data_IF_907435854303
#
_entry.id   IF_907435854303
#
_cell.length_a   1.000
_cell.length_b   1.000
_cell.length_c   1.000
_cell.angle_alpha   90.00
_cell.angle_beta   90.00
_cell.angle_gamma   90.00
#
_symmetry.space_group_name_H-M   'P 1'
#
loop_
_entity.id
_entity.type
_entity.pdbx_description
1 polymer ?
#
# COMPACT_ATOMS: atom_id res chain seq x y z
N UNK A 1 -21.35 57.80 4.19
CA UNK A 1 -21.71 56.63 2.69
C UNK A 1 -20.31 56.40 2.55
N UNK A 2 -20.14 55.16 2.55
CA UNK A 2 -18.84 54.00 2.17
C UNK A 2 -19.16 54.24 0.43
N UNK A 3 -18.11 54.56 -0.22
CA UNK A 3 -17.87 54.73 -1.88
C UNK A 3 -18.46 53.89 -2.15
N UNK A 4 -18.88 52.79 -3.43
CA UNK A 4 -19.20 51.75 -3.87
C UNK A 4 -17.99 51.09 -4.63
N UNK A 5 -17.03 51.98 -5.02
CA UNK A 5 -15.86 52.15 -5.85
C UNK A 5 -14.81 51.23 -4.41
N UNK A 6 -14.99 51.80 -3.02
CA UNK A 6 -13.93 51.20 -1.85
C UNK A 6 -14.54 49.40 -1.69
N UNK A 7 -15.65 49.52 -1.86
CA UNK A 7 -15.85 48.25 -1.67
C UNK A 7 -15.64 46.71 -2.66
N UNK A 8 -15.01 47.66 -3.91
CA UNK A 8 -14.70 46.78 -4.85
C UNK A 8 -13.29 46.52 -4.96
N UNK A 9 -12.52 47.47 -4.93
CA UNK A 9 -11.15 47.28 -4.55
C UNK A 9 -11.11 46.70 -3.32
N UNK A 10 -11.44 46.53 -2.02
CA UNK A 10 -11.34 45.86 -1.70
C UNK A 10 -11.87 44.11 -1.29
N UNK A 11 -12.63 43.96 -2.45
CA UNK A 11 -13.20 43.01 -2.91
C UNK A 11 -11.52 42.38 -3.60
N UNK A 12 -11.29 43.08 -4.27
CA UNK A 12 -9.94 42.77 -5.36
C UNK A 12 -8.81 42.26 -4.34
N UNK A 13 -8.78 42.78 -3.82
CA UNK A 13 -7.34 42.94 -2.92
C UNK A 13 -7.60 41.68 -1.76
N UNK A 14 -9.12 41.60 -1.51
CA UNK A 14 -8.64 40.30 -0.96
C UNK A 14 -8.79 38.90 -1.53
N UNK A 15 -9.48 39.00 -2.74
CA UNK A 15 -8.88 37.99 -3.28
C UNK A 15 -7.64 37.53 -4.37
N UNK A 16 -6.58 38.52 -4.04
CA UNK A 16 -5.36 38.83 -4.10
C UNK A 16 -4.46 38.16 -3.00
N UNK A 17 -4.84 37.68 -1.84
CA UNK A 17 -4.24 37.97 -0.56
C UNK A 17 -4.40 36.54 0.03
N UNK A 18 -5.71 35.87 -0.73
CA UNK A 18 -5.49 34.07 -0.67
C UNK A 18 -5.02 33.26 -0.98
N UNK A 19 -3.54 33.37 -2.22
CA UNK A 19 -3.28 32.52 -3.16
C UNK A 19 -1.74 32.52 -2.82
N UNK A 20 -1.01 33.21 -1.82
CA UNK A 20 0.28 33.14 -2.15
C UNK A 20 0.62 32.29 -0.69
N UNK A 21 0.30 31.01 -0.50
CA UNK A 21 1.04 31.01 0.43
C UNK A 21 1.24 28.90 0.84
N UNK A 22 0.83 28.61 -0.43
CA UNK A 22 1.17 27.25 -1.28
C UNK A 22 2.77 27.32 -1.48
N UNK A 23 3.88 28.06 -0.58
CA UNK A 23 4.75 27.84 -0.63
C UNK A 23 5.70 26.72 -0.09
N UNK A 24 5.04 25.44 -0.52
CA UNK A 24 5.67 24.19 -0.31
C UNK A 24 7.12 24.28 -0.06
N UNK A 25 7.92 24.73 0.85
CA UNK A 25 9.25 24.36 1.51
C UNK A 25 9.91 23.31 0.58
N UNK A 26 10.04 23.37 -0.75
CA UNK A 26 10.72 22.47 -1.68
C UNK A 26 11.98 22.73 -2.22
N UNK A 27 13.03 22.35 -2.10
CA UNK A 27 13.77 21.84 -2.58
C UNK A 27 13.53 22.46 -4.26
N UNK A 28 13.74 23.61 -4.57
CA UNK A 28 13.22 23.82 -5.97
C UNK A 28 14.25 22.51 -6.81
N UNK A 29 13.81 21.51 -7.27
CA UNK A 29 14.48 20.34 -8.24
C UNK A 29 14.67 21.45 -9.42
N UNK A 30 15.52 21.95 -9.24
CA UNK A 30 15.76 22.56 -11.02
C UNK A 30 16.67 21.57 -12.20
N UNK A 31 16.15 20.26 -11.43
CA UNK A 31 16.32 19.26 -12.47
C UNK A 31 15.58 18.08 -12.86
N UNK A 32 15.20 17.49 -14.03
CA UNK A 32 14.10 16.46 -14.30
C UNK A 32 15.05 15.20 -13.40
N UNK A 33 14.00 14.59 -12.90
CA UNK A 33 14.39 13.05 -12.74
C UNK A 33 13.36 12.13 -11.65
N UNK A 34 13.58 11.19 -10.90
CA UNK A 34 12.68 10.70 -10.21
C UNK A 34 12.82 11.01 -8.49
N UNK A 35 12.00 11.18 -8.00
CA UNK A 35 11.71 11.73 -6.47
C UNK A 35 11.37 10.29 -5.69
N UNK A 36 11.92 9.75 -4.87
CA UNK A 36 11.47 8.25 -4.19
C UNK A 36 11.63 8.37 -3.00
N UNK A 37 11.26 9.54 -2.45
CA UNK A 37 11.12 9.57 -1.07
C UNK A 37 12.73 10.82 -0.39
N UNK A 38 13.41 9.94 0.30
CA UNK A 38 14.97 10.10 0.78
C UNK A 38 15.66 10.37 -0.24
N UNK A 39 15.35 9.92 -1.71
CA UNK A 39 16.43 10.02 -2.83
C UNK A 39 16.11 10.71 -4.24
N UNK A 40 16.58 11.42 -4.58
CA UNK A 40 16.90 12.02 -6.19
C UNK A 40 17.47 11.55 -7.00
N UNK A 41 17.01 10.94 -8.13
CA UNK A 41 17.66 10.48 -9.13
C UNK A 41 17.30 11.56 -10.52
N UNK A 42 18.45 12.04 -10.68
CA UNK A 42 18.88 12.84 -12.21
C UNK A 42 18.53 12.14 -13.28
N UNK A 43 17.94 12.91 -14.55
CA UNK A 43 18.00 12.08 -15.97
C UNK A 43 19.62 11.53 -15.91
N UNK A 44 20.06 12.57 -15.96
CA UNK A 44 21.72 11.85 -16.16
C UNK A 44 22.05 10.99 -15.50
N UNK A 45 21.95 10.82 -13.98
CA UNK A 45 22.13 9.39 -13.46
C UNK A 45 20.94 8.48 -14.16
N UNK A 46 20.01 8.58 -14.19
CA UNK A 46 19.51 7.46 -15.17
C UNK A 46 19.79 7.16 -15.98
N UNK A 47 20.37 8.03 -16.95
CA UNK A 47 20.91 8.09 -18.34
C UNK A 47 22.50 7.23 -18.28
N UNK A 48 23.06 7.53 -17.41
CA UNK A 48 24.61 6.90 -17.14
C UNK A 48 24.67 5.62 -16.86
N UNK A 49 23.47 4.77 -15.90
CA UNK A 49 23.53 3.56 -15.49
C UNK A 49 22.73 2.87 -16.59
N UNK A 50 22.04 3.24 -17.01
CA UNK A 50 21.34 2.84 -18.38
C UNK A 50 21.87 2.74 -19.72
N UNK A 51 23.22 3.25 -19.45
CA UNK A 51 23.95 3.24 -20.54
C UNK A 51 24.97 1.80 -19.97
N UNK A 52 25.75 1.86 -18.92
CA UNK A 52 26.12 0.82 -18.59
C UNK A 52 25.68 -0.31 -18.51
N UNK A 53 23.98 -0.70 -18.40
CA UNK A 53 23.35 -1.96 -18.31
C UNK A 53 22.98 -2.40 -19.55
N UNK A 54 22.74 -1.38 -20.31
CA UNK A 54 22.33 -2.24 -22.21
C UNK A 54 24.31 -2.41 -22.36
N UNK A 55 25.11 -2.56 -21.80
CA UNK A 55 26.32 -2.57 -22.51
C UNK A 55 26.38 -4.68 -22.21
N UNK A 56 26.98 -5.01 -22.85
CA UNK A 56 27.23 -6.69 -23.06
C UNK A 56 27.52 -7.00 -21.47
N UNK A 57 28.31 -6.96 -20.74
CA UNK A 57 28.61 -7.23 -19.06
C UNK A 57 27.49 -6.31 -18.26
N UNK A 58 26.41 -5.50 -19.01
CA UNK A 58 25.20 -4.83 -17.79
C UNK A 58 24.22 -5.82 -17.75
N UNK A 59 24.02 -5.62 -19.40
CA UNK A 59 23.11 -6.70 -19.65
C UNK A 59 22.70 -8.58 -18.60
N UNK A 60 24.05 -8.75 -18.02
CA UNK A 60 24.02 -9.75 -17.45
C UNK A 60 23.70 -9.31 -15.53
N UNK A 61 23.56 -7.99 -15.60
CA UNK A 61 23.07 -7.66 -14.37
C UNK A 61 21.22 -7.45 -14.05
N UNK A 62 20.85 -7.17 -15.48
CA UNK A 62 19.32 -7.16 -15.39
C UNK A 62 18.65 -8.16 -14.94
N UNK A 63 17.75 -7.92 -13.94
CA UNK A 63 16.82 -8.88 -13.14
C UNK A 63 15.19 -8.50 -13.83
N UNK A 64 14.99 -9.99 -14.32
CA UNK A 64 13.15 -9.98 -14.72
C UNK A 64 12.24 -9.42 -13.31
N UNK A 65 11.52 -8.18 -14.04
CA UNK A 65 10.56 -7.92 -12.91
C UNK A 65 9.61 -9.13 -12.49
N UNK A 66 9.54 -9.15 -11.16
CA UNK A 66 7.96 -10.03 -10.74
C UNK A 66 7.48 -9.24 -9.72
N UNK A 67 6.19 -8.62 -10.09
CA UNK A 67 5.87 -8.25 -8.87
C UNK A 67 4.41 -7.45 -9.72
N UNK A 68 3.69 -6.69 -8.77
CA UNK A 68 2.05 -6.74 -9.12
C UNK A 68 1.60 -4.81 -10.09
N UNK A 69 3.33 -4.19 -9.57
CA UNK A 69 2.98 -3.08 -10.14
C UNK A 69 2.73 -2.71 -11.63
N UNK A 70 3.02 -3.71 -12.40
CA UNK A 70 2.99 -4.03 -14.11
C UNK A 70 2.26 -5.13 -14.53
N UNK A 71 1.24 -4.94 -15.34
CA UNK A 71 0.75 -6.41 -16.08
C UNK A 71 1.80 -7.64 -16.28
N UNK A 72 1.96 -8.51 -16.20
CA UNK A 72 2.62 -9.77 -16.56
C UNK A 72 2.60 -10.23 -18.05
N UNK A 73 2.01 -9.35 -19.05
CA UNK A 73 1.84 -10.06 -20.23
C UNK A 73 3.76 -9.01 -20.34
N UNK A 74 3.53 -7.97 -20.02
CA UNK A 74 5.08 -7.58 -20.54
C UNK A 74 6.04 -7.67 -19.82
N UNK A 75 7.48 -8.22 -21.17
CA UNK A 75 8.11 -8.79 -20.20
C UNK A 75 9.32 -7.65 -19.87
N UNK A 76 8.91 -6.93 -18.50
CA UNK A 76 9.88 -6.12 -18.00
C UNK A 76 11.26 -6.77 -17.35
N UNK A 77 11.92 -5.95 -17.25
CA UNK A 77 13.66 -5.76 -16.58
C UNK A 77 13.88 -4.58 -15.70
N UNK A 78 14.29 -5.25 -14.43
CA UNK A 78 14.78 -4.32 -13.93
C UNK A 78 16.32 -3.78 -13.44
N UNK A 79 16.71 -2.88 -13.22
CA UNK A 79 18.00 -2.32 -12.88
C UNK A 79 18.29 -1.83 -11.33
N UNK A 80 18.94 -2.55 -10.58
CA UNK A 80 19.30 -2.10 -9.28
C UNK A 80 19.95 -0.58 -9.34
N UNK A 81 19.92 0.45 -8.98
CA UNK A 81 20.62 1.67 -8.52
C UNK A 81 21.02 2.60 -7.11
N UNK A 82 21.73 2.67 -6.58
CA UNK A 82 22.10 3.40 -5.44
C UNK A 82 21.84 4.80 -5.73
N UNK A 83 22.17 5.89 -4.65
CA UNK A 83 21.49 7.33 -4.47
C UNK A 83 23.04 7.39 -4.52
N UNK A 84 23.21 8.53 -5.21
CA UNK A 84 24.77 9.51 -5.28
C UNK A 84 25.60 9.32 -3.73
N UNK A 85 24.68 9.92 -2.42
CA UNK A 85 25.24 10.16 -1.07
C UNK A 85 25.55 8.76 -0.58
N UNK A 86 25.37 7.54 -0.77
CA UNK A 86 26.15 7.00 -0.50
C UNK A 86 27.57 6.12 -0.71
N UNK A 87 28.40 7.41 0.29
CA UNK A 87 29.64 7.67 0.08
C UNK A 87 30.63 6.12 1.25
N UNK A 88 31.26 5.66 0.45
CA UNK A 88 32.09 4.56 1.06
C UNK A 88 31.67 3.77 2.08
N UNK A 89 30.41 2.90 2.27
CA UNK A 89 30.39 1.82 2.99
C UNK A 89 30.17 0.81 1.61
N UNK A 90 31.30 -0.36 2.15
CA UNK A 90 31.93 -1.71 1.38
C UNK A 90 30.46 -2.34 0.37
N UNK A 91 31.19 -2.51 -0.70
CA UNK A 91 30.56 -2.80 -1.81
C UNK A 91 29.49 -4.00 -1.86
N UNK A 92 30.03 -4.78 -1.33
CA UNK A 92 29.74 -6.33 -0.89
C UNK A 92 28.37 -6.24 -0.07
N UNK A 93 27.84 -5.22 1.40
CA UNK A 93 26.76 -5.04 2.00
C UNK A 93 25.76 -4.75 1.58
N UNK A 94 25.86 -3.57 0.76
CA UNK A 94 24.62 -2.71 -0.22
C UNK A 94 23.90 -3.69 -0.77
N UNK A 95 24.79 -4.75 -1.62
CA UNK A 95 23.46 -6.08 -2.97
C UNK A 95 22.11 -6.37 -2.03
N UNK A 96 22.76 -6.49 -0.49
CA UNK A 96 21.46 -7.61 0.17
C UNK A 96 20.02 -6.87 -0.04
N UNK A 97 19.49 -5.55 -0.14
CA UNK A 97 18.47 -4.80 0.04
C UNK A 97 18.78 -3.86 -1.04
N UNK A 98 18.72 -3.56 -1.99
CA UNK A 98 18.68 -3.21 -3.54
C UNK A 98 16.95 -2.02 -3.33
N UNK A 99 17.10 -1.29 -2.70
CA UNK A 99 15.74 -0.36 -2.52
C UNK A 99 15.46 0.87 -3.71
N UNK A 100 16.50 0.54 -4.43
CA UNK A 100 15.82 1.45 -5.66
C UNK A 100 16.12 0.79 -6.94
N UNK A 101 14.82 0.43 -7.57
CA UNK A 101 15.33 -0.17 -9.23
C UNK A 101 14.48 0.37 -10.39
N UNK A 102 15.08 0.93 -11.36
CA UNK A 102 14.52 1.19 -12.76
C UNK A 102 13.93 0.32 -13.39
N UNK A 103 13.19 0.49 -14.02
CA UNK A 103 12.37 -0.80 -14.84
C UNK A 103 12.19 -0.48 -16.31
N UNK A 104 12.76 -1.76 -16.76
CA UNK A 104 12.87 -1.24 -18.45
C UNK A 104 12.92 -2.32 -18.91
N UNK A 105 11.93 -1.89 -20.16
CA UNK A 105 11.00 -2.54 -21.23
C UNK A 105 12.13 -3.20 -22.32
N UNK A 106 11.84 -4.02 -23.07
CA UNK A 106 12.27 -5.23 -23.59
C UNK A 106 12.92 -4.48 -25.23
N UNK A 107 12.92 -3.35 -25.03
CA UNK A 107 13.64 -2.19 -25.92
C UNK A 107 14.47 -1.17 -25.53
N UNK A 108 15.11 -1.82 -24.30
CA UNK A 108 16.04 -0.72 -23.34
C UNK A 108 14.99 0.49 -22.67
N UNK A 109 13.79 0.98 -22.86
CA UNK A 109 13.22 2.16 -22.80
C UNK A 109 13.31 2.17 -21.08
N UNK A 110 12.97 3.14 -20.62
CA UNK A 110 12.82 3.35 -18.69
C UNK A 110 11.60 3.48 -18.84
N UNK A 111 10.97 2.63 -18.18
CA UNK A 111 9.66 3.02 -17.94
C UNK A 111 9.35 4.28 -16.53
N UNK A 112 9.45 3.28 -15.69
CA UNK A 112 9.88 4.19 -14.25
C UNK A 112 10.91 3.57 -13.03
N UNK A 113 10.98 4.70 -12.40
CA UNK A 113 11.54 4.04 -11.41
C UNK A 113 10.75 3.63 -9.69
N UNK A 114 10.97 2.82 -9.49
CA UNK A 114 10.59 1.79 -8.33
C UNK A 114 11.76 1.49 -7.09
N UNK A 115 10.90 1.77 -5.99
CA UNK A 115 11.13 1.78 -4.29
C UNK A 115 10.62 0.45 -3.59
N UNK A 116 11.40 -0.36 -2.86
CA UNK A 116 11.02 -1.28 -1.82
C UNK A 116 10.48 -0.39 -0.64
N UNK A 117 9.31 -0.64 -0.09
CA UNK A 117 8.61 0.39 1.01
C UNK A 117 9.12 -1.36 2.31
N UNK A 118 8.74 -1.04 3.29
CA UNK A 118 8.67 -1.19 4.51
C UNK A 118 8.06 -3.37 4.17
N UNK A 119 7.24 -2.91 3.81
CA UNK A 119 6.01 -4.41 3.93
C UNK A 119 6.58 -5.37 2.36
N UNK A 120 8.16 -4.91 1.78
CA UNK A 120 8.19 -5.88 0.70
C UNK A 120 7.44 -5.26 -0.45
N UNK A 121 6.68 -4.68 -0.50
CA UNK A 121 6.07 -4.39 -1.76
C UNK A 121 6.94 -3.37 -2.81
N UNK A 122 6.91 -3.01 -3.91
CA UNK A 122 7.33 -1.96 -4.81
C UNK A 122 6.29 -0.89 -5.00
N UNK A 123 6.99 0.13 -4.80
CA UNK A 123 5.87 1.64 -5.53
C UNK A 123 6.81 2.33 -6.58
N UNK A 124 6.10 2.90 -7.41
CA UNK A 124 6.32 3.68 -8.56
C UNK A 124 7.25 5.13 -7.65
N UNK A 125 7.73 5.88 -8.04
CA UNK A 125 9.07 7.04 -7.78
C UNK A 125 8.17 8.01 -8.68
N UNK A 126 8.22 9.18 -7.94
CA UNK A 126 7.20 10.14 -8.63
C UNK A 126 8.22 10.92 -9.83
N UNK A 127 8.03 11.36 -11.36
CA UNK A 127 8.63 11.75 -11.80
C UNK A 127 8.36 13.24 -11.92
N UNK A 128 9.12 13.83 -12.10
CA UNK A 128 9.46 15.09 -11.56
C UNK A 128 10.09 15.69 -12.84
N UNK A 129 9.50 16.80 -13.39
CA UNK A 129 9.64 17.33 -15.38
C UNK A 129 9.88 18.73 -14.32
N UNK A 130 10.78 19.69 -14.88
CA UNK A 130 10.86 21.07 -14.40
C UNK A 130 9.67 21.79 -14.82
N UNK A 131 9.03 21.48 -16.14
CA UNK A 131 7.99 22.07 -17.35
C UNK A 131 6.99 21.82 -16.71
N UNK A 132 6.50 20.75 -15.69
CA UNK A 132 5.52 20.67 -15.16
C UNK A 132 5.05 21.16 -13.88
N UNK A 133 3.94 22.72 -14.11
CA UNK A 133 3.56 23.05 -12.75
C UNK A 133 2.86 22.32 -11.64
N UNK A 134 3.15 22.10 -10.17
CA UNK A 134 2.62 21.24 -9.51
C UNK A 134 1.45 21.33 -9.64
N UNK A 135 0.76 22.04 -10.27
CA UNK A 135 -0.69 22.15 -10.91
C UNK A 135 -1.33 21.31 -11.71
N UNK A 136 -0.64 21.14 -12.21
CA UNK A 136 -0.99 19.95 -13.42
C UNK A 136 -0.94 18.23 -13.08
N UNK A 137 0.31 17.88 -12.14
CA UNK A 137 -0.06 16.87 -11.21
C UNK A 137 -0.82 16.49 -10.18
N UNK A 138 -1.58 17.17 -10.06
CA UNK A 138 -2.41 17.57 -8.67
C UNK A 138 -4.07 17.57 -9.62
N UNK A 139 -3.86 17.88 -10.69
CA UNK A 139 -5.43 18.34 -11.19
C UNK A 139 -5.40 17.04 -12.75
N UNK A 140 -4.85 16.24 -12.34
CA UNK A 140 -5.54 14.75 -13.43
C UNK A 140 -7.12 14.86 -13.62
N UNK A 141 -7.50 16.06 -14.41
CA UNK A 141 -8.76 15.98 -14.47
C UNK A 141 -9.78 15.12 -14.16
N UNK A 142 -9.68 13.86 -14.18
CA UNK A 142 -10.83 13.06 -13.78
C UNK A 142 -10.05 11.53 -12.83
N UNK A 143 -8.84 11.95 -12.31
CA UNK A 143 -8.30 11.02 -11.24
C UNK A 143 -9.58 11.06 -9.81
N UNK A 144 -9.98 9.78 -9.85
CA UNK A 144 -10.92 9.27 -8.80
C UNK A 144 -10.14 8.23 -7.67
N UNK A 145 -9.17 8.70 -7.12
CA UNK A 145 -8.26 8.20 -6.32
C UNK A 145 -6.57 8.00 -6.35
N UNK A 146 -6.22 7.42 -5.29
CA UNK A 146 -4.41 7.14 -5.49
C UNK A 146 -4.19 6.11 -5.84
N UNK A 147 -2.99 6.16 -6.59
CA UNK A 147 -2.20 4.99 -6.35
C UNK A 147 -0.47 4.77 -5.50
N UNK A 148 -0.79 4.16 -4.25
CA UNK A 148 -0.08 3.98 -3.74
C UNK A 148 0.66 2.30 -3.38
N UNK A 149 1.92 2.56 -4.64
CA UNK A 149 2.30 0.58 -5.04
C UNK A 149 1.58 0.23 -5.93
N UNK A 150 0.71 -1.15 -5.34
CA UNK A 150 0.44 -1.88 -5.74
C UNK A 150 -1.45 -1.67 -5.20
N UNK A 151 -2.16 -0.84 -4.83
CA UNK A 151 -3.09 -0.45 -4.07
C UNK A 151 -3.45 0.72 -4.30
N UNK A 152 -4.72 0.97 -5.16
CA UNK A 152 -5.47 1.85 -5.63
C UNK A 152 -6.30 2.07 -4.46
N UNK A 153 -6.40 3.49 -3.82
CA UNK A 153 -6.95 3.52 -3.08
C UNK A 153 -8.12 4.98 -3.47
N UNK A 154 -9.62 4.34 -3.93
CA UNK A 154 -10.57 5.44 -3.77
C UNK A 154 -10.61 6.72 -3.44
N UNK A 155 -11.62 7.94 -3.59
CA UNK A 155 -11.89 8.57 -3.59
C UNK A 155 -12.85 9.14 -2.34
N UNK A 156 -13.78 7.58 -2.07
CA UNK A 156 -14.72 7.66 -1.12
C UNK A 156 -13.86 7.51 0.26
N UNK A 157 -13.39 6.70 0.24
CA UNK A 157 -12.36 5.80 1.50
C UNK A 157 -11.05 7.25 1.62
N UNK A 158 -10.70 8.00 0.81
CA UNK A 158 -9.93 8.86 1.48
C UNK A 158 -10.86 9.71 2.16
N UNK A 159 -11.78 10.29 1.59
CA UNK A 159 -12.75 11.48 2.26
C UNK A 159 -13.57 11.22 3.57
N UNK A 160 -13.36 9.63 3.18
CA UNK A 160 -13.90 8.83 5.17
C UNK A 160 -12.89 8.80 5.68
N UNK A 161 -11.87 8.79 5.51
CA UNK A 161 -10.64 8.43 6.60
C UNK A 161 -10.30 9.91 6.98
N UNK A 162 -10.89 11.16 6.11
CA UNK A 162 -10.33 12.50 6.23
C UNK A 162 -11.43 13.11 7.11
N UNK A 163 -12.58 12.30 7.19
CA UNK A 163 -14.04 12.89 7.68
C UNK A 163 -13.74 11.95 9.27
N UNK A 164 -13.61 10.62 9.22
CA UNK A 164 -13.15 10.25 10.67
C UNK A 164 -11.75 11.23 11.26
N UNK A 165 -10.35 11.45 10.67
CA UNK A 165 -9.48 12.02 11.12
C UNK A 165 -9.66 13.32 12.06
N UNK A 166 -10.97 14.19 11.13
CA UNK A 166 -10.99 15.28 11.83
C UNK A 166 -11.82 15.10 13.01
N UNK A 167 -12.81 14.25 13.33
CA UNK A 167 -13.52 13.36 14.61
C UNK A 167 -12.76 13.42 16.08
N UNK A 168 -10.90 13.20 15.63
CA UNK A 168 -10.56 12.88 16.46
C UNK A 168 -9.05 14.02 16.81
N UNK A 169 -8.91 15.19 16.05
CA UNK A 169 -8.35 16.40 16.04
C UNK A 169 -8.94 17.11 17.52
N UNK A 170 -7.67 17.32 17.99
CA UNK A 170 -7.62 17.55 19.48
C UNK A 170 -8.05 16.71 20.72
N UNK A 171 -8.53 15.50 20.40
CA UNK A 171 -8.54 14.35 21.18
C UNK A 171 -7.02 13.99 21.53
N UNK A 172 -7.40 13.49 23.09
CA UNK A 172 -6.09 12.53 23.45
C UNK A 172 -5.67 11.18 23.51
N UNK A 173 -5.59 11.15 21.54
CA UNK A 173 -5.46 9.75 20.74
C UNK A 173 -4.22 9.28 20.32
N UNK A 174 -3.87 8.60 20.13
CA UNK A 174 -2.58 8.70 19.32
C UNK A 174 -2.52 9.24 17.92
N UNK A 175 -3.82 9.28 17.05
CA UNK A 175 -3.78 9.70 16.04
C UNK A 175 -4.98 10.84 16.18
N UNK A 176 -5.15 11.26 15.14
CA UNK A 176 -4.28 12.15 14.46
C UNK A 176 -2.66 12.68 14.96
N UNK A 177 -1.62 12.04 14.18
CA UNK A 177 -0.28 12.87 15.19
C UNK A 177 0.56 13.50 14.52
N UNK A 178 1.62 14.33 14.77
CA UNK A 178 2.24 15.30 14.25
C UNK A 178 2.77 14.54 13.24
N UNK A 179 2.80 15.18 12.22
CA UNK A 179 3.83 14.97 10.47
C UNK A 179 5.36 14.31 11.04
N UNK A 180 6.14 13.76 10.80
CA UNK A 180 7.85 13.67 11.14
C UNK A 180 8.24 13.10 9.99
N UNK A 181 8.56 13.50 9.04
CA UNK A 181 9.35 12.79 7.91
C UNK A 181 10.03 13.88 6.63
N UNK A 182 10.13 13.86 5.46
CA UNK A 182 11.12 14.59 4.74
C UNK A 182 9.93 15.27 3.59
N UNK A 183 8.66 15.22 3.65
CA UNK A 183 7.84 15.73 2.16
C UNK A 183 7.13 17.06 2.93
N UNK A 184 7.49 17.52 3.99
CA UNK A 184 6.89 18.54 4.57
C UNK A 184 7.93 19.57 5.63
N UNK A 185 8.05 20.80 5.95
CA UNK A 185 8.44 21.65 7.39
C UNK A 185 7.83 21.25 7.97
N UNK A 186 8.36 20.88 9.49
CA UNK A 186 7.87 20.80 10.97
C UNK A 186 6.98 22.15 11.07
N UNK A 187 7.43 22.72 10.52
CA UNK A 187 6.34 24.08 10.88
C UNK A 187 5.14 24.53 10.49
N UNK A 188 4.77 24.00 9.10
CA UNK A 188 3.25 23.25 8.69
C UNK A 188 2.44 22.66 9.63
N UNK A 189 2.94 22.12 10.77
CA UNK A 189 2.04 21.61 11.16
C UNK A 189 1.42 20.40 11.32
N UNK A 190 1.39 19.70 10.12
CA UNK A 190 0.62 18.74 9.65
C UNK A 190 0.68 17.56 10.37
N UNK A 191 -0.40 17.06 10.22
CA UNK A 191 -0.92 15.79 10.95
C UNK A 191 -0.82 14.65 10.18
N UNK A 192 -0.82 13.05 10.16
CA UNK A 192 -1.30 11.91 9.27
C UNK A 192 -2.15 11.35 10.63
N UNK A 193 -2.84 10.76 9.54
CA UNK A 193 -3.75 9.39 10.26
C UNK A 193 -3.89 8.19 9.19
N UNK A 194 -3.67 7.32 9.68
CA UNK A 194 -3.36 5.55 9.05
C UNK A 194 -5.24 5.57 7.63
N UNK A 195 -4.39 5.02 6.96
CA UNK A 195 -5.74 4.51 5.55
C UNK A 195 -5.76 3.36 5.90
N UNK A 196 -7.13 3.01 6.73
CA UNK A 196 -7.61 1.35 6.71
C UNK A 196 -8.75 1.39 5.76
N UNK A 197 -8.00 1.01 4.32
CA UNK A 197 -9.30 1.14 3.32
C UNK A 197 -9.64 -0.17 3.40
N UNK A 198 -9.34 -1.29 4.06
CA UNK A 198 -9.25 -2.61 3.84
C UNK A 198 -10.43 -2.90 5.00
N UNK A 199 -10.65 -2.22 5.95
CA UNK A 199 -10.90 -2.17 7.18
C UNK A 199 -11.55 -1.04 8.03
N UNK A 200 -12.74 -0.22 6.78
CA UNK A 200 -13.11 0.88 7.74
C UNK A 200 -13.43 1.00 9.29
N UNK A 201 -13.63 -0.31 9.60
CA UNK A 201 -14.03 -0.43 10.95
C UNK A 201 -12.76 -0.39 12.11
N UNK A 202 -12.75 1.18 12.35
CA UNK A 202 -11.76 1.77 13.92
C UNK A 202 -12.26 0.85 14.93
N UNK A 203 -11.56 -0.10 15.30
CA UNK A 203 -11.95 -0.62 16.63
C UNK A 203 -11.36 0.58 17.58
N UNK A 204 -11.92 1.25 18.34
CA UNK A 204 -11.48 2.30 19.58
C UNK A 204 -10.07 1.55 20.11
N UNK A 205 -9.68 0.59 20.43
CA UNK A 205 -8.95 -0.08 20.81
C UNK A 205 -7.77 -0.38 20.04
N UNK A 206 -7.39 -0.33 18.72
CA UNK A 206 -7.01 -0.56 17.77
C UNK A 206 -6.11 0.79 17.26
N UNK A 207 -5.90 1.82 17.69
CA UNK A 207 -5.63 2.94 17.33
C UNK A 207 -3.83 2.84 18.40
N UNK A 208 -3.82 1.41 19.44
CA UNK A 208 -2.65 1.45 20.04
C UNK A 208 -1.09 1.76 19.34
N UNK A 209 -0.83 1.14 18.59
CA UNK A 209 0.25 0.84 17.57
C UNK A 209 0.48 0.42 15.89
N UNK A 210 -0.57 -0.09 15.30
CA UNK A 210 -0.68 -0.67 13.99
C UNK A 210 0.10 0.50 13.09
N UNK A 211 1.52 -0.41 12.98
CA UNK A 211 1.90 0.56 11.61
C UNK A 211 1.63 0.56 10.30
N UNK A 212 0.43 1.25 9.68
CA UNK A 212 -0.19 1.06 8.32
C UNK A 212 1.21 1.83 7.75
N UNK A 213 1.55 1.41 6.79
CA UNK A 213 2.28 2.03 5.54
C UNK A 213 1.54 3.10 4.64
N UNK A 214 0.25 3.48 4.70
CA UNK A 214 -0.06 4.42 4.59
C UNK A 214 -0.97 5.19 4.83
N UNK A 215 -0.95 6.96 4.72
CA UNK A 215 -1.52 7.55 5.58
C UNK A 215 -2.32 9.01 4.82
N UNK A 216 -2.95 9.31 5.16
CA UNK A 216 -3.66 10.50 5.19
C UNK A 216 -2.55 11.73 5.45
N UNK A 217 -2.55 12.86 5.22
CA UNK A 217 -1.67 14.27 5.26
C UNK A 217 -2.61 14.90 5.72
N UNK A 218 -3.28 15.67 6.96
CA UNK A 218 -4.05 16.65 6.98
C UNK A 218 -3.53 17.65 7.95
N UNK A 219 -3.48 19.13 7.72
CA UNK A 219 -3.46 19.98 8.00
C UNK A 219 -4.39 20.10 9.81
N UNK A 220 -3.56 21.35 10.08
CA UNK A 220 -4.25 21.45 11.72
C UNK A 220 -6.19 21.79 11.91
N UNK A 221 -6.52 22.00 10.69
CA UNK A 221 -8.00 22.03 10.72
C UNK A 221 -8.82 20.78 10.06
N UNK A 222 -8.12 19.74 9.76
CA UNK A 222 -7.95 18.69 9.07
C UNK A 222 -8.67 18.19 7.81
N UNK A 223 -8.17 19.87 6.88
CA UNK A 223 -8.66 19.72 5.66
C UNK A 223 -7.47 18.51 5.49
N UNK A 224 -7.78 17.56 4.06
CA UNK A 224 -6.58 17.18 3.53
C UNK A 224 -5.71 17.58 2.21
N UNK A 225 -4.55 17.52 2.97
CA UNK A 225 -3.04 17.91 2.01
C UNK A 225 -2.92 17.12 1.08
N UNK A 226 -2.69 15.52 1.30
CA UNK A 226 -2.18 14.70 0.59
C UNK A 226 -2.17 13.49 1.16
N UNK A 227 -1.60 11.97 0.26
CA UNK A 227 -1.80 10.93 0.83
C UNK A 227 -0.30 10.54 0.20
N UNK A 228 0.68 9.42 0.95
CA UNK A 228 1.87 9.56 1.35
C UNK A 228 2.27 7.71 2.08
N UNK A 229 2.79 7.46 1.73
CA UNK A 229 3.13 5.78 2.24
C UNK A 229 4.51 5.62 2.86
N UNK A 230 4.91 5.54 3.68
CA UNK A 230 5.67 4.94 4.80
C UNK A 230 7.00 4.22 3.88
N UNK A 231 8.10 4.79 4.15
CA UNK A 231 9.08 3.52 3.93
C UNK A 231 10.37 3.01 4.91
N UNK A 232 10.97 2.12 4.38
CA UNK A 232 11.78 1.59 4.95
C UNK A 232 12.40 2.08 6.18
N UNK A 233 13.20 3.22 6.02
CA UNK A 233 13.90 4.15 6.65
C UNK A 233 12.54 5.24 7.15
N UNK A 234 11.58 5.19 7.69
CA UNK A 234 10.37 5.83 8.52
C UNK A 234 10.51 7.16 8.21
N UNK A 235 11.06 7.68 6.74
CA UNK A 235 10.24 8.48 5.92
C UNK A 235 9.32 8.11 5.23
N UNK A 236 8.79 9.15 3.52
CA UNK A 236 7.38 8.87 3.46
C UNK A 236 7.57 9.09 1.41
N UNK A 237 7.21 8.25 1.28
CA UNK A 237 6.83 9.46 -0.15
C UNK A 237 5.23 9.63 -0.86
N UNK A 238 4.99 10.57 -1.65
CA UNK A 238 3.78 10.69 -2.09
C UNK A 238 3.29 9.94 -3.07
N UNK A 239 1.53 9.61 -2.88
CA UNK A 239 1.51 8.95 -3.56
C UNK A 239 0.83 9.30 -4.90
N UNK A 240 -0.13 9.08 -6.15
CA UNK A 240 0.11 9.77 -7.47
C UNK A 240 -1.50 9.87 -7.23
N UNK A 241 -2.04 10.81 -7.38
CA UNK A 241 -3.53 10.91 -8.25
C UNK A 241 -3.45 9.90 -9.29
N UNK A 242 -4.34 9.18 -9.12
CA UNK A 242 -4.34 8.24 -11.02
C UNK A 242 -6.31 8.07 -11.07
N UNK A 243 -6.29 7.67 -11.92
CA UNK A 243 -7.64 7.32 -12.59
C UNK A 243 -7.73 5.76 -12.83
N UNK A 244 -8.40 5.29 -11.79
CA UNK A 244 -8.85 3.58 -12.36
C UNK A 244 -10.33 3.76 -12.70
N UNK A 245 -9.99 3.15 -14.35
CA UNK A 245 -11.77 2.67 -14.86
C UNK A 245 -12.25 1.81 -13.69
N UNK A 246 -13.74 2.40 -13.51
CA UNK A 246 -14.22 1.33 -13.34
C UNK A 246 -14.87 0.38 -13.47
N UNK A 247 -14.29 -0.94 -13.47
CA UNK A 247 -15.00 -2.09 -14.48
C UNK A 247 -16.53 -1.75 -15.00
N UNK A 248 -16.07 -1.60 -16.33
CA UNK A 248 -17.03 -1.60 -17.01
C UNK A 248 -18.13 -2.49 -16.90
N UNK A 249 -19.79 -2.18 -16.57
CA UNK A 249 -20.66 -2.86 -16.51
C UNK A 249 -20.65 -3.77 -17.59
N UNK A 250 -20.28 -5.00 -17.46
CA UNK A 250 -20.34 -5.99 -18.89
C UNK A 250 -21.84 -5.63 -19.84
N UNK A 251 -21.53 -4.69 -20.69
CA UNK A 251 -22.51 -5.00 -21.58
C UNK A 251 -23.38 -5.94 -22.66
N UNK A 252 -22.45 -7.18 -22.38
CA UNK A 252 -22.91 -8.49 -23.06
C UNK A 252 -23.29 -9.26 -21.67
N UNK A 253 -24.04 -8.91 -20.36
CA UNK A 253 -25.39 -9.98 -19.19
C UNK A 253 -26.33 -9.24 -19.25
N UNK A 254 -26.96 -9.85 -20.33
CA UNK A 254 -28.56 -9.29 -20.32
C UNK A 254 -29.33 -9.53 -18.78
N UNK A 255 -28.76 -9.08 -17.93
CA UNK A 255 -30.23 -8.66 -17.07
C UNK A 255 -30.79 -9.82 -16.02
N UNK A 256 -29.63 -10.66 -15.86
CA UNK A 256 -29.76 -11.49 -14.90
C UNK A 256 -29.79 -10.86 -13.60
N UNK A 257 -30.20 -10.72 -13.07
CA UNK A 257 -30.19 -10.16 -11.40
C UNK A 257 -28.86 -10.14 -10.87
N UNK A 258 -27.94 -9.48 -11.01
CA UNK A 258 -27.11 -9.26 -10.60
C UNK A 258 -26.73 -10.03 -9.33
N UNK A 259 -26.10 -11.22 -9.14
CA UNK A 259 -25.91 -12.22 -8.09
C UNK A 259 -24.51 -11.17 -7.74
N UNK A 260 -24.97 -10.92 -6.45
CA UNK A 260 -23.82 -10.02 -5.85
C UNK A 260 -22.49 -10.96 -6.17
N UNK A 261 -21.44 -10.46 -6.08
CA UNK A 261 -20.12 -11.13 -6.49
C UNK A 261 -20.01 -11.98 -5.13
N UNK A 262 -19.32 -13.23 -5.12
CA UNK A 262 -19.83 -14.42 -4.26
C UNK A 262 -17.75 -14.55 -3.83
N UNK A 263 -17.42 -14.54 -2.64
CA UNK A 263 -16.60 -15.06 -2.19
C UNK A 263 -16.58 -16.06 -1.53
N UNK A 264 -15.21 -17.29 -1.46
CA UNK A 264 -15.38 -18.05 -1.15
C UNK A 264 -14.06 -18.30 0.10
N UNK A 265 -14.57 -19.33 0.51
CA UNK A 265 -13.80 -19.08 1.88
C UNK A 265 -14.15 -20.60 2.95
N UNK A 266 -14.03 -20.11 4.28
CA UNK A 266 -14.59 -20.84 4.92
C UNK A 266 -14.71 -20.36 6.26
N UNK A 267 -15.88 -20.99 7.14
CA UNK A 267 -16.83 -20.41 8.20
C UNK A 267 -16.49 -21.00 9.57
N UNK A 268 -15.70 -20.72 10.57
CA UNK A 268 -15.49 -21.32 11.22
C UNK A 268 -16.82 -20.68 12.72
N UNK A 269 -17.27 -21.45 12.74
CA UNK A 269 -18.55 -20.35 13.71
C UNK A 269 -19.45 -19.55 12.87
N UNK A 270 -18.83 -18.14 13.99
CA UNK A 270 -19.64 -16.75 13.23
C UNK A 270 -18.38 -16.09 12.39
N UNK A 271 -17.26 -16.98 11.98
CA UNK A 271 -15.66 -16.02 11.48
C UNK A 271 -15.71 -16.64 10.18
N UNK A 272 -15.95 -15.91 8.88
CA UNK A 272 -15.49 -15.80 7.59
C UNK A 272 -14.04 -15.65 7.28
N UNK A 273 -13.26 -16.65 6.49
CA UNK A 273 -11.79 -16.65 6.30
C UNK A 273 -11.86 -16.95 4.83
N UNK A 274 -11.44 -15.43 4.25
CA UNK A 274 -11.19 -15.42 2.41
C UNK A 274 -10.22 -16.58 2.22
N UNK A 275 -10.72 -17.17 0.88
CA UNK A 275 -9.93 -17.74 0.36
C UNK A 275 -8.67 -17.44 -0.23
N UNK A 276 -8.63 -16.02 -0.95
CA UNK A 276 -7.28 -15.76 -1.29
C UNK A 276 -6.54 -15.41 -0.49
N UNK A 277 -6.80 -14.81 0.83
CA UNK A 277 -5.78 -14.96 2.17
C UNK A 277 -5.26 -16.71 2.14
N UNK A 278 -6.00 -17.43 2.44
CA UNK A 278 -5.60 -18.65 2.75
C UNK A 278 -4.53 -19.18 1.50
N UNK A 279 -4.65 -18.72 0.52
CA UNK A 279 -3.46 -18.76 -0.77
C UNK A 279 -2.68 -17.96 -0.29
N UNK A 280 -2.43 -16.68 0.35
CA UNK A 280 -1.39 -15.88 0.55
C UNK A 280 -0.13 -16.67 1.27
N UNK A 281 -1.21 -17.17 2.60
CA UNK A 281 -0.60 -17.93 3.37
C UNK A 281 0.50 -19.52 3.30
N UNK A 282 -0.31 -19.64 1.79
CA UNK A 282 0.23 -21.03 1.47
C UNK A 282 1.31 -20.94 0.85
N UNK A 283 1.48 -19.92 0.04
CA UNK A 283 2.83 -19.40 -0.68
C UNK A 283 3.63 -19.44 0.29
N UNK A 284 4.07 -18.47 1.25
CA UNK A 284 4.19 -18.47 2.61
C UNK A 284 4.87 -19.43 2.95
N UNK A 285 4.15 -20.22 3.70
CA UNK A 285 4.24 -21.62 4.28
C UNK A 285 5.31 -23.10 3.54
N UNK A 286 4.94 -22.62 1.98
CA UNK A 286 6.14 -23.62 1.02
C UNK A 286 6.98 -22.52 1.26
N UNK A 287 7.27 -21.70 0.85
CA UNK A 287 8.67 -20.65 1.02
C UNK A 287 9.09 -20.99 2.31
N UNK A 288 8.88 -20.93 3.44
CA UNK A 288 9.40 -21.35 4.77
C UNK A 288 9.58 -22.60 4.83
N UNK A 289 9.08 -23.60 4.68
CA UNK A 289 9.50 -25.29 4.31
C UNK A 289 10.91 -25.45 3.48
N UNK A 290 11.22 -24.40 2.24
CA UNK A 290 11.66 -25.05 1.80
C UNK A 290 13.39 -24.10 2.26
N UNK A 291 13.19 -23.20 3.20
CA UNK A 291 14.14 -22.23 3.82
C UNK A 291 14.29 -23.16 5.20
N UNK A 292 13.85 -24.16 5.84
CA UNK A 292 14.14 -24.62 6.91
C UNK A 292 13.66 -23.90 8.48
N UNK A 293 13.10 -22.46 8.20
CA UNK A 293 13.02 -21.73 9.28
C UNK A 293 11.61 -21.63 10.09
N UNK A 294 10.86 -22.61 9.53
CA UNK A 294 9.22 -22.90 10.13
C UNK A 294 8.88 -24.09 10.08
N UNK A 295 8.45 -25.08 10.58
CA UNK A 295 7.98 -26.21 9.79
C UNK A 295 6.60 -25.92 10.26
N UNK A 296 5.48 -26.23 9.59
CA UNK A 296 4.24 -26.25 9.51
C UNK A 296 4.00 -27.63 10.53
N UNK A 297 3.04 -27.67 11.43
CA UNK A 297 3.24 -28.84 12.42
C UNK A 297 2.20 -29.65 11.57
N UNK A 298 3.06 -31.32 11.56
CA UNK A 298 2.38 -32.32 11.10
C UNK A 298 0.85 -32.92 12.08
N UNK A 299 -0.05 -33.12 11.64
CA UNK A 299 -0.67 -33.69 12.22
C UNK A 299 -1.48 -35.06 11.58
N UNK A 300 -1.97 -36.09 11.90
CA UNK A 300 -2.82 -37.15 11.56
C UNK A 300 -3.54 -37.20 12.56
N UNK A 301 -4.79 -37.76 12.08
CA UNK A 301 -6.12 -37.92 13.03
C UNK A 301 -7.41 -36.96 12.78
N UNK A 302 -8.01 -36.60 13.38
CA UNK A 302 -9.76 -35.90 13.47
C UNK A 302 -9.27 -34.45 13.30
N UNK A 303 -9.84 -33.44 12.85
CA UNK A 303 -11.00 -33.99 12.13
C UNK A 303 -10.64 -34.74 10.25
N UNK A 304 -8.85 -34.71 10.10
CA UNK A 304 -9.41 -34.37 8.54
C UNK A 304 -9.02 -36.33 8.30
N UNK A 305 -8.75 -36.93 9.20
CA UNK A 305 -7.81 -38.45 8.90
C UNK A 305 -7.00 -38.55 8.37
N UNK A 306 -6.31 -37.97 7.63
CA UNK A 306 -5.24 -37.86 6.47
C UNK A 306 -4.12 -37.09 7.09
N UNK A 307 -3.03 -37.89 6.98
CA UNK A 307 -1.57 -36.63 7.11
C UNK A 307 -1.38 -34.91 6.42
N UNK A 308 -1.20 -34.12 7.25
CA UNK A 308 -1.62 -32.90 6.72
C UNK A 308 -0.53 -32.42 7.67
N UNK A 309 -0.55 -30.78 7.33
CA UNK A 309 0.49 -29.74 7.86
C UNK A 309 -0.85 -28.90 8.17
N UNK A 310 -0.52 -28.16 9.92
CA UNK A 310 -1.52 -27.04 10.71
C UNK A 310 -0.60 -26.02 10.51
N UNK A 311 -0.67 -24.84 9.82
CA UNK A 311 0.20 -23.84 10.05
C UNK A 311 -0.87 -22.52 10.54
N UNK A 312 -0.53 -22.10 11.76
CA UNK A 312 -1.26 -21.38 12.24
C UNK A 312 -1.38 -19.58 11.85
N UNK A 313 -2.36 -19.70 11.88
CA UNK A 313 -3.42 -18.13 11.20
C UNK A 313 -3.20 -17.37 12.39
N UNK A 314 -2.72 -15.94 12.10
CA UNK A 314 -2.81 -14.98 12.94
C UNK A 314 -4.36 -13.86 13.19
N UNK A 315 -5.14 -14.73 13.32
CA UNK A 315 -6.37 -14.37 13.57
C UNK A 315 -6.81 -13.12 15.05
N UNK A 316 -6.70 -12.28 14.56
CA UNK A 316 -6.79 -10.86 16.31
C UNK A 316 -8.04 -11.26 16.39
N UNK A 317 -8.76 -11.73 17.14
CA UNK A 317 -9.88 -11.61 18.16
C UNK A 317 -9.66 -11.33 19.25
N UNK A 318 -10.42 -10.10 19.07
CA UNK A 318 -11.06 -9.66 20.14
C UNK A 318 -11.62 -10.53 21.64
N UNK A 319 -10.87 -11.20 22.61
CA UNK A 319 -11.71 -11.77 23.81
C UNK A 319 -10.39 -12.44 24.49
N UNK A 320 -10.69 -12.84 25.55
CA UNK A 320 -10.14 -13.44 26.80
C UNK A 320 -9.71 -14.65 26.51
N UNK A 321 -10.49 -15.77 25.19
CA UNK A 321 -10.12 -16.87 24.85
C UNK A 321 -9.85 -16.77 23.70
N UNK A 322 -8.14 -16.91 23.13
CA UNK A 322 -7.39 -16.88 21.84
C UNK A 322 -7.50 -18.80 21.02
N UNK A 323 -8.46 -18.41 20.73
CA UNK A 323 -9.59 -19.72 19.52
C UNK A 323 -8.14 -19.55 18.97
N UNK A 324 -7.53 -20.56 18.43
CA UNK A 324 -6.37 -20.69 17.19
C UNK A 324 -6.58 -21.39 15.99
N UNK A 325 -6.79 -19.89 15.12
CA UNK A 325 -6.74 -20.71 13.64
C UNK A 325 -5.63 -21.84 12.92
N UNK A 326 -6.12 -22.65 12.07
CA UNK A 326 -4.87 -22.87 11.72
C UNK A 326 -5.36 -23.53 10.07
N UNK A 327 -4.57 -22.97 8.97
CA UNK A 327 -4.76 -23.40 7.43
C UNK A 327 -4.38 -24.82 7.84
N UNK A 328 -5.16 -25.81 6.73
CA UNK A 328 -4.79 -27.31 6.99
C UNK A 328 -4.28 -27.56 5.70
N UNK A 329 -2.99 -27.99 5.48
CA UNK A 329 -2.34 -27.90 4.38
C UNK A 329 -2.36 -29.85 4.01
N UNK A 330 -2.34 -30.05 2.11
CA UNK A 330 -2.13 -31.32 2.50
C UNK A 330 -0.50 -31.64 2.61
N UNK A 331 0.40 -32.89 2.30
CA UNK A 331 1.65 -33.21 2.70
C UNK A 331 2.15 -32.44 0.86
N UNK A 332 1.49 -31.87 0.24
CA UNK A 332 1.82 -31.36 -1.34
C UNK A 332 1.52 -29.67 -1.21
N UNK A 333 1.13 -29.27 0.07
CA UNK A 333 0.68 -28.09 0.20
C UNK A 333 -0.41 -27.26 -0.17
N UNK A 334 -1.18 -28.47 -0.68
CA UNK A 334 -2.71 -28.09 -1.45
C UNK A 334 -3.55 -27.81 -0.38
N UNK A 335 -4.43 -26.65 -0.14
CA UNK A 335 -5.15 -26.36 1.01
C UNK A 335 -6.52 -27.17 1.05
N UNK A 336 -6.48 -27.89 1.93
CA UNK A 336 -7.43 -28.53 2.79
C UNK A 336 -9.03 -28.28 3.21
N UNK A 337 -8.28 -27.28 3.87
CA UNK A 337 -9.31 -26.72 4.84
C UNK A 337 -8.87 -25.77 5.75
N UNK A 338 -9.83 -24.83 6.68
CA UNK A 338 -9.11 -24.63 8.22
C UNK A 338 -10.14 -25.17 9.06
N UNK A 339 -8.98 -25.22 9.90
CA UNK A 339 -9.47 -25.87 11.85
C UNK A 339 -9.67 -24.66 12.68
N UNK A 340 -10.25 -24.51 13.67
CA UNK A 340 -10.22 -24.17 14.92
C UNK A 340 -9.75 -25.32 15.74
N UNK A 341 -8.87 -24.85 17.12
CA UNK A 341 -9.01 -25.37 18.15
C UNK A 341 -9.96 -24.27 19.23
N UNK A 342 -10.42 -25.36 19.71
CA UNK A 342 -11.17 -24.67 21.05
C UNK A 342 -11.20 -25.67 22.04
N UNK A 343 -11.12 -25.59 23.49
CA UNK A 343 -10.49 -26.64 24.29
C UNK A 343 -9.77 -27.92 24.38
N UNK A 344 -8.81 -27.32 23.79
CA UNK A 344 -7.70 -28.16 22.93
C UNK A 344 -7.81 -29.48 21.94
N UNK A 345 -9.17 -29.35 21.53
CA UNK A 345 -9.88 -30.11 20.67
C UNK A 345 -9.76 -29.24 18.95
N UNK A 346 -9.21 -30.14 18.13
CA UNK A 346 -9.24 -29.58 16.31
C UNK A 346 -10.36 -29.62 16.26
N UNK A 347 -10.83 -28.64 15.36
CA UNK A 347 -12.51 -28.39 15.14
C UNK A 347 -12.09 -28.13 13.42
N UNK A 348 -13.19 -28.86 12.12
CA UNK A 348 -12.94 -28.40 11.06
C UNK A 348 -13.91 -26.93 11.08
N UNK A 349 -13.23 -26.29 9.85
CA UNK A 349 -14.47 -25.14 9.73
C UNK A 349 -14.98 -25.74 8.14
N UNK A 350 -16.43 -24.82 8.25
CA UNK A 350 -17.03 -25.68 7.23
C UNK A 350 -17.16 -24.67 6.21
N UNK A 351 -16.70 -25.07 4.37
CA UNK A 351 -16.45 -24.21 3.02
C UNK A 351 -17.55 -23.38 3.17
N UNK A 352 -17.53 -22.48 3.04
CA UNK A 352 -18.70 -21.13 2.63
C UNK A 352 -18.02 -20.30 1.84
N UNK A 353 -19.46 -19.94 1.09
CA UNK A 353 -19.64 -18.91 -0.06
C UNK A 353 -20.51 -17.53 0.41
N UNK A 354 -19.95 -16.37 0.19
CA UNK A 354 -20.49 -15.11 1.16
C UNK A 354 -21.02 -13.99 0.16
N UNK A 355 -22.31 -13.31 -0.46
CA UNK A 355 -22.22 -11.81 -1.32
C UNK A 355 -21.63 -11.54 -0.51
N UNK A 356 -20.95 -10.44 -1.08
CA UNK A 356 -19.76 -9.18 -1.17
C UNK A 356 -20.84 -8.25 0.01
N UNK A 357 -21.93 -8.04 -0.55
CA UNK A 357 -23.23 -7.07 -0.50
C UNK A 357 -23.23 -7.05 1.15
N UNK A 358 -22.28 -7.49 2.14
CA UNK A 358 -22.70 -6.90 3.45
C UNK A 358 -21.56 -5.98 4.47
N UNK A 359 -21.80 -5.01 4.54
CA UNK A 359 -21.38 -4.12 5.42
C UNK A 359 -21.42 -4.59 6.88
N UNK A 360 -22.26 -5.71 7.25
CA UNK A 360 -22.44 -6.60 8.79
C UNK A 360 -21.43 -7.75 9.25
N UNK A 361 -20.88 -8.44 8.11
CA UNK A 361 -20.23 -9.32 8.71
C UNK A 361 -18.52 -9.57 9.12
N UNK A 362 -17.88 -9.35 10.24
CA UNK A 362 -16.50 -9.55 10.55
C UNK A 362 -15.80 -10.69 9.69
N UNK A 363 -15.53 -10.22 8.48
CA UNK A 363 -14.73 -10.46 7.65
C UNK A 363 -13.50 -10.22 8.01
N UNK A 364 -12.66 -11.53 8.88
CA UNK A 364 -11.37 -11.04 9.76
C UNK A 364 -10.49 -10.09 8.71
N UNK A 365 -9.96 -8.87 8.86
CA UNK A 365 -9.45 -8.35 8.02
C UNK A 365 -7.74 -8.77 8.93
N UNK A 366 -6.83 -8.98 7.83
CA UNK A 366 -6.03 -9.29 7.95
C UNK A 366 -4.87 -8.32 8.60
N UNK A 367 -4.02 -8.67 9.30
CA UNK A 367 -2.78 -7.61 10.00
C UNK A 367 -1.62 -7.48 9.16
N UNK A 368 -0.90 -6.82 8.20
CA UNK A 368 -0.16 -6.10 7.43
C UNK A 368 1.27 -7.09 8.09
N UNK A 369 1.38 -7.27 9.53
CA UNK A 369 2.42 -7.81 10.04
C UNK A 369 2.08 -9.37 9.86
N UNK A 370 0.96 -9.79 8.95
CA UNK A 370 1.18 -11.52 9.01
C UNK A 370 2.16 -11.76 7.93
N UNK A 371 2.34 -10.70 7.06
CA UNK A 371 3.55 -10.57 5.63
C UNK A 371 4.79 -10.41 5.80
#
# INVERSE_FOLDING_TARGET
MISIVDLFISWILLSYVVSTHTVLDRRELNENGYECGDAFFNDQMIYNELKTALSDEGRKKLIPYSGPLYRSILSYTTLPILPIVSSSRSSEFLRQKVTYQLVIDQNGKVIDMIFLLTNNQFVKCRRVDKQQSEALITNVVESNGYECGPEFIPDSTITESARIARKYIGKNYYYPTKYRGNLYSNDLRYKIWPIYYKTLVLLENLIKKRTSSLYIVIDSTGQLKDVIARTSKNNHIRCMRARKASPAPNADEPRKTLAKPTKYGYTCRNKFIDFDYLRQITQKAVTQANKELIIPRYHTGAPFYRACYLVPLKISLEGHHVDKYFLVLSINFGIMGVAMQFERKLESCEKDHIPIDHKDRNIFLYSPDDF
#
